data_IF_374020808457
#
_entry.id   IF_374020808457
#
_cell.length_a   1.000
_cell.length_b   1.000
_cell.length_c   1.000
_cell.angle_alpha   90.00
_cell.angle_beta   90.00
_cell.angle_gamma   90.00
#
_symmetry.space_group_name_H-M   'P 1'
#
loop_
_entity.id
_entity.type
_entity.pdbx_description
1 polymer ?
#
# COMPACT_ATOMS: atom_id res chain seq x y z
N UNK A 1 22.75 18.86 10.34
CA UNK A 1 22.18 18.50 11.73
C UNK A 1 20.93 18.01 11.41
N UNK A 2 20.62 16.62 11.73
CA UNK A 2 20.05 15.92 10.46
C UNK A 2 18.42 15.60 10.29
N UNK A 3 17.82 15.88 9.25
CA UNK A 3 16.85 15.41 9.17
C UNK A 3 16.34 14.17 9.21
N UNK A 4 17.51 13.36 8.63
CA UNK A 4 16.92 11.89 9.07
C UNK A 4 17.10 11.15 10.59
N UNK A 5 17.51 11.94 11.50
CA UNK A 5 16.99 11.95 12.66
C UNK A 5 15.77 12.29 13.73
N UNK A 6 15.09 13.09 12.75
CA UNK A 6 13.77 13.85 13.41
C UNK A 6 12.87 12.62 12.72
N UNK A 7 12.92 12.21 11.33
CA UNK A 7 12.53 11.18 10.47
C UNK A 7 12.60 9.80 11.59
N UNK A 8 13.78 9.53 12.34
CA UNK A 8 13.82 8.31 12.75
C UNK A 8 13.12 8.14 14.55
N UNK A 9 12.81 9.80 15.21
CA UNK A 9 12.29 9.55 16.06
C UNK A 9 10.56 9.72 16.39
N UNK A 10 10.14 10.39 14.98
CA UNK A 10 8.62 10.38 14.96
C UNK A 10 7.84 9.27 14.64
N UNK A 11 8.68 7.95 13.74
CA UNK A 11 8.51 6.72 13.48
C UNK A 11 8.85 5.64 14.74
N UNK A 12 9.68 6.16 15.83
CA UNK A 12 9.39 5.38 16.90
C UNK A 12 8.12 5.99 18.05
N UNK A 13 7.74 6.89 17.74
CA UNK A 13 6.54 7.35 19.01
C UNK A 13 5.46 7.14 18.51
N UNK A 14 5.16 7.10 17.26
CA UNK A 14 3.73 7.14 17.03
C UNK A 14 3.31 5.51 16.41
N UNK A 15 4.15 4.67 16.11
CA UNK A 15 3.71 3.07 15.85
C UNK A 15 3.83 2.38 17.10
N UNK A 16 3.50 3.18 18.32
CA UNK A 16 3.62 2.03 19.56
C UNK A 16 2.43 2.56 20.29
N UNK A 17 1.62 2.00 20.10
CA UNK A 17 0.62 0.79 20.34
C UNK A 17 -0.16 0.47 19.13
N UNK A 18 0.11 0.38 17.98
CA UNK A 18 -0.98 -0.61 17.26
C UNK A 18 -0.14 -1.90 16.74
N UNK A 19 -0.50 -2.87 17.41
CA UNK A 19 -0.19 -4.40 17.60
C UNK A 19 -0.18 -4.89 16.14
N UNK A 20 0.16 -5.03 15.65
CA UNK A 20 0.84 -5.37 14.35
C UNK A 20 1.66 -6.25 14.50
N UNK A 21 2.04 -6.65 15.27
CA UNK A 21 2.81 -8.28 15.88
C UNK A 21 3.42 -9.19 14.31
N UNK A 22 3.00 -9.12 13.44
CA UNK A 22 3.34 -10.31 12.72
C UNK A 22 3.01 -8.99 11.13
N UNK A 23 3.58 -7.96 10.96
CA UNK A 23 3.39 -7.05 9.93
C UNK A 23 5.51 -7.05 9.98
N UNK A 24 6.19 -8.15 9.42
CA UNK A 24 7.31 -7.73 9.63
C UNK A 24 7.76 -7.05 8.24
N UNK A 25 7.78 -5.94 7.76
CA UNK A 25 8.14 -5.39 6.65
C UNK A 25 9.18 -4.26 7.17
N UNK A 26 10.19 -3.70 6.74
CA UNK A 26 11.10 -3.01 6.81
C UNK A 26 11.04 -1.34 6.65
N UNK A 27 11.39 -0.49 7.38
CA UNK A 27 11.20 0.68 6.87
C UNK A 27 11.21 0.83 5.53
N UNK A 28 12.21 0.50 4.88
CA UNK A 28 13.00 0.74 3.40
C UNK A 28 12.17 0.10 2.42
N UNK A 29 11.33 -1.27 2.80
CA UNK A 29 10.88 -1.50 2.06
C UNK A 29 9.45 -1.14 2.07
N UNK A 30 8.82 -0.77 3.17
CA UNK A 30 7.47 0.37 3.18
C UNK A 30 7.61 1.51 2.24
N UNK A 31 9.20 2.26 2.83
CA UNK A 31 8.82 3.27 1.57
C UNK A 31 9.31 3.09 0.35
N UNK A 32 9.97 1.95 -0.23
CA UNK A 32 10.10 1.75 -1.46
C UNK A 32 8.38 1.37 -1.88
N UNK A 33 7.22 0.33 -1.18
CA UNK A 33 6.13 0.41 -1.58
C UNK A 33 5.37 1.78 -1.60
N UNK A 34 5.77 2.52 -1.29
CA UNK A 34 4.42 3.64 -0.57
C UNK A 34 5.47 5.08 -1.61
N UNK A 35 6.43 4.93 -2.00
CA UNK A 35 6.52 6.06 -3.24
C UNK A 35 6.18 5.72 -4.22
N UNK A 36 5.60 4.89 -5.44
CA UNK A 36 4.99 4.84 -5.67
C UNK A 36 2.87 4.86 -5.20
N UNK A 37 3.17 6.39 -6.19
CA UNK A 37 1.26 6.52 -6.14
C UNK A 37 0.12 5.64 -6.24
N UNK A 38 0.09 4.83 -7.16
CA UNK A 38 -0.59 3.22 -7.65
C UNK A 38 -0.57 2.53 -6.47
N UNK A 39 0.45 2.41 -5.88
CA UNK A 39 0.51 0.99 -4.69
C UNK A 39 -0.18 1.97 -3.85
N UNK A 40 -0.12 3.10 -3.61
CA UNK A 40 -0.71 4.12 -2.39
C UNK A 40 -2.32 3.33 -2.83
N UNK A 41 -2.98 4.25 -3.81
CA UNK A 41 -4.34 3.96 -4.33
C UNK A 41 -4.79 2.56 -3.96
N UNK A 42 -3.78 1.51 -4.49
CA UNK A 42 -4.14 -0.04 -4.13
C UNK A 42 -4.22 -0.43 -2.73
N UNK A 43 -3.77 0.26 -1.54
CA UNK A 43 -3.52 -0.01 -0.17
C UNK A 43 -4.79 0.54 0.32
N UNK A 44 -5.38 2.08 -0.22
CA UNK A 44 -6.17 2.19 0.07
C UNK A 44 -7.49 1.85 -0.12
N UNK A 45 -7.52 1.51 -1.64
CA UNK A 45 -9.10 0.76 -2.00
C UNK A 45 -9.20 -0.23 -1.45
N UNK A 46 -8.43 -1.40 -1.10
CA UNK A 46 -7.95 -2.65 0.11
C UNK A 46 -8.65 -2.88 1.28
N UNK A 47 -7.94 -1.43 2.00
CA UNK A 47 -8.68 -0.81 2.88
C UNK A 47 -9.92 -0.18 3.12
N UNK A 48 -10.26 0.15 2.09
CA UNK A 48 -12.20 0.41 2.00
C UNK A 48 -13.19 -0.27 1.40
N UNK A 49 -12.75 -1.73 1.19
CA UNK A 49 -13.61 -2.74 0.54
C UNK A 49 -13.44 -3.44 1.70
N UNK A 50 -12.93 -3.46 2.76
CA UNK A 50 -13.00 -4.72 3.67
C UNK A 50 -11.75 -5.91 3.42
N UNK A 51 -11.24 -5.48 2.25
CA UNK A 51 -9.45 -6.27 2.63
C UNK A 51 -9.70 -7.10 1.52
N UNK A 52 -10.72 -7.62 0.45
CA UNK A 52 -10.77 -8.29 -0.23
C UNK A 52 -11.30 -7.57 -1.85
N UNK A 53 -10.75 -8.08 -2.86
CA UNK A 53 -11.07 -7.51 -4.47
C UNK A 53 -10.39 -8.41 -5.20
N UNK A 54 -10.92 -8.00 -6.89
CA UNK A 54 -10.83 -8.30 -7.95
C UNK A 54 -9.90 -7.52 -8.47
N UNK A 55 -9.23 -8.01 -9.52
CA UNK A 55 -7.97 -7.35 -10.19
C UNK A 55 -8.68 -6.55 -10.66
N UNK A 56 -9.80 -6.93 -11.34
CA UNK A 56 -10.70 -6.68 -12.42
C UNK A 56 -11.42 -5.28 -11.55
N UNK A 57 -12.27 -5.09 -10.82
CA UNK A 57 -12.70 -4.18 -10.14
C UNK A 57 -11.55 -3.23 -9.22
N UNK A 58 -10.92 -3.64 -9.21
CA UNK A 58 -9.20 -2.88 -8.45
C UNK A 58 -9.13 -2.18 -9.69
N UNK A 59 -8.73 -2.47 -11.19
CA UNK A 59 -8.46 -2.09 -12.58
C UNK A 59 -9.62 -0.97 -12.66
N UNK A 60 -10.86 -1.24 -12.52
CA UNK A 60 -11.92 -0.32 -13.29
C UNK A 60 -11.87 0.97 -12.00
N UNK A 61 -12.10 0.50 -10.57
CA UNK A 61 -11.86 2.00 -9.99
C UNK A 61 -10.35 2.39 -9.62
N UNK A 62 -9.38 2.21 -10.20
CA UNK A 62 -8.00 2.63 -10.56
C UNK A 62 -8.27 3.65 -11.63
N UNK A 63 -9.08 3.19 -12.76
CA UNK A 63 -8.99 3.69 -13.62
C UNK A 63 -9.62 5.04 -13.73
N UNK A 64 -10.83 4.98 -13.39
CA UNK A 64 -11.34 6.27 -12.76
C UNK A 64 -11.14 7.42 -11.95
N UNK A 65 -10.22 6.50 -10.85
CA UNK A 65 -9.37 7.71 -10.24
C UNK A 65 -8.48 8.33 -10.49
N UNK A 66 -7.44 7.85 -11.95
CA UNK A 66 -6.44 8.08 -12.30
C UNK A 66 -6.84 8.94 -13.39
N UNK A 67 -8.12 8.55 -14.37
CA UNK A 67 -8.48 9.37 -15.08
C UNK A 67 -7.51 8.51 -16.21
N UNK A 68 -7.29 7.01 -16.26
CA UNK A 68 -6.56 6.31 -17.45
C UNK A 68 -7.40 4.87 -17.76
N UNK A 69 -7.05 4.58 -18.86
CA UNK A 69 -7.41 3.09 -19.53
C UNK A 69 -7.46 2.32 -18.36
N UNK A 70 -8.60 1.45 -18.39
CA UNK A 70 -8.58 0.18 -17.47
C UNK A 70 -7.69 -1.09 -18.00
N UNK A 71 -7.32 -0.75 -19.29
CA UNK A 71 -6.62 -2.09 -19.79
C UNK A 71 -5.25 -1.36 -19.52
N UNK A 72 -4.85 -0.04 -19.63
CA UNK A 72 -3.33 0.05 -19.36
C UNK A 72 -3.23 -0.29 -17.61
N UNK A 73 -4.30 0.15 -16.90
CA UNK A 73 -3.92 -0.05 -15.40
C UNK A 73 -3.92 -1.58 -15.15
N UNK A 74 -5.08 -2.57 -15.43
CA UNK A 74 -5.17 -3.93 -15.54
C UNK A 74 -3.49 -4.40 -15.25
N UNK A 75 -2.60 -4.14 -16.78
CA UNK A 75 -1.35 -4.49 -17.00
C UNK A 75 -0.07 -4.02 -16.00
N UNK A 76 -0.40 -2.74 -15.47
CA UNK A 76 -0.08 -2.22 -14.71
C UNK A 76 0.26 -3.12 -12.84
N UNK A 77 -1.01 -3.05 -13.07
CA UNK A 77 -1.40 -4.01 -12.00
C UNK A 77 -0.69 -4.94 -11.60
N UNK A 78 -0.98 -5.96 -12.86
CA UNK A 78 -0.51 -7.96 -13.04
C UNK A 78 1.34 -7.63 -13.21
N UNK A 79 1.50 -7.04 -13.91
CA UNK A 79 3.35 -6.89 -14.25
C UNK A 79 3.68 -6.50 -13.07
N UNK A 80 3.39 -5.33 -12.27
CA UNK A 80 4.57 -4.86 -11.19
C UNK A 80 3.67 -4.61 -10.18
N UNK A 81 2.55 -3.93 -10.24
CA UNK A 81 2.28 -3.03 -8.56
C UNK A 81 1.73 -4.69 -7.46
N UNK A 82 0.91 -5.25 -7.85
CA UNK A 82 0.62 -6.64 -6.94
C UNK A 82 1.19 -7.39 -6.85
N UNK A 83 2.70 -7.78 -7.85
CA UNK A 83 3.81 -8.83 -7.63
C UNK A 83 4.28 -8.12 -6.45
N UNK A 84 5.00 -6.90 -6.38
CA UNK A 84 6.09 -6.18 -5.59
C UNK A 84 5.50 -6.20 -4.17
N UNK A 85 4.24 -5.67 -4.11
CA UNK A 85 3.33 -5.60 -2.83
C UNK A 85 3.18 -6.86 -2.30
N UNK A 86 3.08 -8.45 -3.22
CA UNK A 86 3.25 -9.70 -2.73
C UNK A 86 4.24 -10.21 -1.83
N UNK A 87 5.23 -9.68 -2.65
CA UNK A 87 6.85 -10.01 -2.75
C UNK A 87 7.05 -9.83 -0.80
N UNK A 88 6.45 -8.40 -0.56
CA UNK A 88 6.50 -7.71 0.90
C UNK A 88 5.28 -8.74 1.72
N UNK A 89 4.47 -8.86 1.67
CA UNK A 89 3.58 -9.55 2.07
C UNK A 89 2.36 -8.48 2.52
N UNK A 90 2.63 -7.55 1.64
CA UNK A 90 1.35 -6.24 1.95
C UNK A 90 0.02 -7.02 1.27
N UNK A 91 -0.17 -8.10 0.34
CA UNK A 91 -0.97 -8.45 -0.27
C UNK A 91 -1.24 -10.38 -0.92
N UNK A 92 -1.70 -10.88 -0.70
CA UNK A 92 -2.15 -11.98 -1.01
C UNK A 92 -3.14 -11.72 -2.32
N UNK A 93 -1.75 -11.96 -3.80
CA UNK A 93 -2.20 -12.45 -5.38
C UNK A 93 -2.30 -13.89 -5.98
N UNK A 94 -3.79 -14.31 -5.88
CA UNK A 94 -3.67 -14.87 -6.72
C UNK A 94 -4.00 -14.83 -8.23
N UNK A 95 -2.79 -15.30 -8.76
CA UNK A 95 -2.92 -14.78 -10.33
C UNK A 95 -4.10 -15.24 -10.95
N UNK A 96 -3.92 -16.89 -11.26
CA UNK A 96 -5.27 -17.25 -12.02
C UNK A 96 -6.65 -16.88 -11.72
N UNK A 97 -6.65 -16.29 -10.71
CA UNK A 97 -8.41 -16.01 -10.04
C UNK A 97 -8.24 -14.78 -10.04
N UNK A 98 -7.68 -14.15 -10.32
CA UNK A 98 -7.11 -12.30 -10.16
C UNK A 98 -7.60 -11.98 -8.66
N UNK A 99 -7.64 -12.85 -7.88
CA UNK A 99 -8.13 -12.10 -6.12
C UNK A 99 -7.29 -11.75 -5.66
N UNK A 100 -7.18 -10.66 -5.19
CA UNK A 100 -6.37 -9.69 -3.90
C UNK A 100 -6.88 -10.08 -2.56
N UNK A 101 -6.02 -10.45 -1.35
CA UNK A 101 -7.20 -10.16 -0.57
C UNK A 101 -5.61 -9.30 0.36
N UNK A 102 -6.15 -8.82 1.37
CA UNK A 102 -5.18 -7.38 2.25
C UNK A 102 -4.56 -8.35 3.34
N UNK A 103 -3.32 -7.95 3.78
CA UNK A 103 -2.83 -8.85 5.04
C UNK A 103 -2.58 -7.61 5.97
N UNK A 104 -2.72 -7.93 7.19
CA UNK A 104 -1.71 -6.85 7.64
C UNK A 104 -0.95 -6.22 7.95
N UNK A 105 -0.16 -6.30 6.99
CA UNK A 105 0.90 -5.14 6.18
C UNK A 105 0.23 -4.25 5.54
N UNK A 106 -1.31 -5.01 4.53
CA UNK A 106 -1.69 -3.92 4.15
C UNK A 106 -2.34 -2.28 4.86
N UNK A 107 -2.59 -3.00 6.35
CA UNK A 107 -3.56 -2.24 6.96
C UNK A 107 -2.17 -1.48 7.63
N UNK A 108 -0.82 -1.72 8.18
CA UNK A 108 0.02 -1.14 8.36
C UNK A 108 0.78 0.26 7.93
N UNK A 109 0.58 -0.56 6.37
CA UNK A 109 1.40 0.71 5.11
C UNK A 109 0.25 1.70 5.31
N UNK A 110 -0.82 1.74 5.05
CA UNK A 110 -2.29 2.44 5.27
C UNK A 110 -2.35 3.29 6.82
N UNK A 111 -2.10 3.04 7.94
CA UNK A 111 -1.28 3.86 8.89
C UNK A 111 -0.07 4.54 8.49
N UNK A 112 0.69 4.65 8.11
CA UNK A 112 1.92 5.17 7.66
C UNK A 112 1.46 6.20 6.74
N UNK A 113 0.53 5.72 5.39
CA UNK A 113 0.38 6.68 4.84
C UNK A 113 -0.78 7.60 5.15
N UNK A 114 -1.92 7.36 6.28
CA UNK A 114 -2.37 8.04 6.97
C UNK A 114 -1.89 9.25 7.61
N UNK A 115 -0.69 8.61 8.07
CA UNK A 115 0.10 9.51 9.35
C UNK A 115 1.14 10.34 8.18
N UNK A 116 1.56 10.30 7.29
CA UNK A 116 2.49 10.78 6.43
C UNK A 116 2.08 12.04 5.53
N UNK A 117 0.38 11.82 5.34
CA UNK A 117 -0.05 12.79 5.23
C UNK A 117 -0.38 14.17 6.12
N UNK A 118 -0.19 13.96 7.51
CA UNK A 118 -0.59 15.10 8.21
C UNK A 118 1.14 15.94 8.95
N UNK A 119 1.77 15.29 7.91
CA UNK A 119 2.96 15.89 8.00
C UNK A 119 3.99 16.81 6.59
N UNK A 120 3.18 16.52 5.71
CA UNK A 120 3.31 16.84 3.87
C UNK A 120 2.04 17.85 3.97
N UNK A 121 1.21 18.19 4.75
CA UNK A 121 -0.32 19.47 4.43
C UNK A 121 0.04 20.85 5.04
N UNK A 122 1.45 20.77 5.50
CA UNK A 122 2.00 22.35 5.59
C UNK A 122 2.79 23.08 4.71
#
# INVERSE_FOLDING_TARGET
>A
MNQLRQIQVVLRSVLVPVTLRDASISTTEAFDMLRQRRRQHIIRYLTEVEGTATLRDLSEHLATVEGCGRKRIYIALYQNHLPKLADVGAVHYQRRSGVITATTTTRFLWLVLRGAKWILAE
#
